data_IF_219803182426
#
_entry.id   IF_219803182426
#
_cell.length_a   1.000
_cell.length_b   1.000
_cell.length_c   1.000
_cell.angle_alpha   90.00
_cell.angle_beta   90.00
_cell.angle_gamma   90.00
#
_symmetry.space_group_name_H-M   'P 1'
#
loop_
_entity.id
_entity.type
_entity.pdbx_description
1 polymer ?
#
# COMPACT_ATOMS: atom_id res chain seq x y z
N UNK A 1 -15.89 -15.43 18.06
CA UNK A 1 -15.30 -16.07 18.99
C UNK A 1 -13.39 -14.97 19.05
N UNK A 2 -13.66 -14.77 20.10
CA UNK A 2 -12.07 -13.64 20.18
C UNK A 2 -10.88 -14.73 20.18
N UNK A 3 -10.10 -13.81 19.22
CA UNK A 3 -8.75 -14.67 19.35
C UNK A 3 -7.75 -14.86 20.51
N UNK A 4 -7.56 -15.73 20.86
CA UNK A 4 -6.98 -16.54 21.86
C UNK A 4 -5.42 -15.95 21.70
N UNK A 5 -4.78 -15.35 23.11
CA UNK A 5 -3.10 -14.54 23.33
C UNK A 5 -2.86 -15.69 23.99
N UNK A 6 -1.58 -16.09 24.31
CA UNK A 6 -0.88 -17.22 24.94
C UNK A 6 0.30 -16.37 25.61
N UNK A 7 0.70 -15.65 24.76
CA UNK A 7 1.73 -14.44 25.64
C UNK A 7 0.98 -13.77 26.87
N UNK A 8 1.41 -14.55 28.02
CA UNK A 8 0.82 -13.84 29.23
C UNK A 8 1.80 -12.95 30.59
N UNK A 9 1.23 -11.74 30.32
CA UNK A 9 2.06 -10.56 31.38
C UNK A 9 2.35 -10.97 32.23
N UNK A 10 3.69 -11.03 33.16
CA UNK A 10 3.87 -11.22 34.40
C UNK A 10 3.44 -9.93 35.40
N UNK A 11 3.76 -10.59 36.16
CA UNK A 11 3.47 -9.22 37.73
C UNK A 11 2.55 -7.92 37.17
N UNK A 12 2.05 -7.92 36.77
CA UNK A 12 0.95 -6.86 36.31
C UNK A 12 -0.16 -6.78 37.29
N UNK A 13 -0.46 -7.21 38.61
CA UNK A 13 -1.53 -7.26 39.39
C UNK A 13 -1.22 -6.54 40.45
N UNK A 14 -2.02 -5.72 40.81
CA UNK A 14 -1.89 -4.73 42.49
C UNK A 14 -0.95 -5.53 43.22
N UNK A 15 -0.10 -4.45 43.44
CA UNK A 15 1.22 -4.81 44.80
C UNK A 15 2.15 -6.55 44.31
N UNK A 16 2.40 -6.73 43.13
CA UNK A 16 2.96 -7.13 42.54
C UNK A 16 4.55 -6.43 43.15
N UNK A 17 5.53 -7.65 43.40
CA UNK A 17 6.95 -7.63 43.80
C UNK A 17 7.77 -6.64 42.66
N UNK A 18 7.59 -5.97 42.32
CA UNK A 18 8.01 -4.75 41.48
C UNK A 18 8.74 -3.48 41.51
N UNK A 19 9.97 -2.72 41.17
CA UNK A 19 9.94 -1.62 41.63
C UNK A 19 9.46 -0.57 41.37
N UNK A 20 9.30 0.39 41.82
CA UNK A 20 8.88 1.93 41.20
C UNK A 20 9.39 2.54 39.97
N UNK A 21 8.55 2.95 39.63
CA UNK A 21 9.18 3.50 38.21
C UNK A 21 10.73 4.51 38.31
N UNK A 22 10.30 4.99 39.32
CA UNK A 22 11.70 6.10 40.16
C UNK A 22 12.69 4.95 40.08
N UNK A 23 12.83 3.74 41.34
CA UNK A 23 13.39 3.26 41.80
C UNK A 23 14.52 2.45 40.54
N UNK A 24 13.56 1.75 39.50
CA UNK A 24 14.13 1.13 38.21
C UNK A 24 14.81 2.11 37.37
N UNK A 25 14.52 3.28 37.09
CA UNK A 25 15.13 4.38 36.57
C UNK A 25 16.62 5.00 36.86
N UNK A 26 17.06 4.62 38.10
CA UNK A 26 18.39 4.58 38.71
C UNK A 26 18.55 3.30 39.04
N UNK A 27 18.34 2.26 38.99
CA UNK A 27 18.96 1.31 39.09
C UNK A 27 20.16 1.03 38.19
N UNK A 28 20.99 1.23 38.48
CA UNK A 28 22.68 0.93 38.14
C UNK A 28 22.44 -0.52 37.14
N UNK A 29 22.30 -1.74 37.68
CA UNK A 29 21.68 -3.24 36.91
C UNK A 29 21.15 -3.01 35.62
N UNK A 30 19.89 -2.26 35.42
CA UNK A 30 19.28 -1.62 34.46
C UNK A 30 20.21 -1.47 33.23
N UNK A 31 21.22 -0.76 33.34
CA UNK A 31 22.21 -0.17 32.45
C UNK A 31 23.43 -0.99 32.32
N UNK A 32 24.18 -1.61 33.41
CA UNK A 32 25.46 -2.41 33.51
C UNK A 32 24.64 -4.43 33.14
N UNK A 33 23.63 -4.69 33.33
CA UNK A 33 23.18 -5.82 33.68
C UNK A 33 23.69 -6.03 35.02
N UNK A 34 22.79 -7.64 35.67
CA UNK A 34 23.53 -7.85 36.82
C UNK A 34 24.67 -8.30 36.92
N UNK A 35 25.49 -8.02 37.62
CA UNK A 35 27.33 -8.76 38.23
C UNK A 35 27.05 -10.10 38.79
N UNK A 36 27.96 -10.30 38.77
CA UNK A 36 27.82 -11.77 39.79
C UNK A 36 27.46 -10.99 41.76
N UNK A 37 26.44 -11.89 41.88
CA UNK A 37 25.95 -11.29 43.35
C UNK A 37 24.49 -11.98 43.32
N UNK A 38 24.14 -11.01 44.48
CA UNK A 38 22.49 -11.25 44.18
C UNK A 38 21.58 -10.32 43.74
N UNK A 39 20.58 -10.93 43.20
CA UNK A 39 19.77 -9.47 42.19
C UNK A 39 18.87 -9.73 43.32
N UNK A 40 18.30 -8.80 43.54
CA UNK A 40 16.43 -9.03 44.12
C UNK A 40 15.91 -9.12 43.21
N UNK A 41 14.60 -9.89 43.70
CA UNK A 41 13.63 -10.10 43.06
C UNK A 41 13.23 -9.65 42.30
N UNK A 42 12.75 -8.41 43.12
CA UNK A 42 11.80 -7.21 42.84
C UNK A 42 12.62 -6.82 41.18
N UNK A 43 13.69 -6.99 41.26
CA UNK A 43 14.35 -6.01 40.04
C UNK A 43 14.13 -6.75 38.89
N UNK A 44 14.23 -8.11 39.31
CA UNK A 44 14.34 -9.21 38.07
C UNK A 44 12.86 -9.15 37.63
N UNK A 45 11.97 -9.09 38.61
CA UNK A 45 10.28 -8.97 38.38
C UNK A 45 9.77 -7.99 37.03
N UNK A 46 10.29 -6.67 37.71
CA UNK A 46 10.63 -5.71 37.20
C UNK A 46 11.14 -5.53 35.54
N UNK A 47 11.89 -6.64 34.87
CA UNK A 47 12.41 -6.94 34.34
C UNK A 47 11.43 -7.43 33.18
N UNK A 48 11.35 -8.85 33.62
CA UNK A 48 9.95 -9.44 33.70
C UNK A 48 8.82 -9.19 33.16
N UNK A 49 8.75 -7.88 33.89
CA UNK A 49 7.11 -7.16 33.61
C UNK A 49 7.26 -6.75 32.19
N UNK A 50 8.42 -5.76 31.97
CA UNK A 50 8.78 -4.75 30.83
C UNK A 50 8.60 -5.87 29.86
N UNK A 51 8.90 -6.85 29.85
CA UNK A 51 9.93 -7.92 28.53
C UNK A 51 8.49 -8.43 28.29
N UNK A 52 7.31 -9.08 29.13
CA UNK A 52 6.21 -9.97 28.91
C UNK A 52 5.06 -8.70 28.98
N UNK A 53 4.98 -7.81 29.22
CA UNK A 53 4.16 -6.56 29.03
C UNK A 53 3.55 -6.26 27.35
N UNK A 54 5.05 -6.16 26.90
CA UNK A 54 5.36 -5.71 25.31
C UNK A 54 5.00 -7.06 24.65
N UNK A 55 5.61 -8.55 24.90
CA UNK A 55 5.24 -9.58 24.28
C UNK A 55 3.71 -9.67 23.85
N UNK A 56 3.19 -9.43 25.11
CA UNK A 56 1.61 -9.61 25.25
C UNK A 56 0.91 -8.55 24.84
N UNK A 57 1.47 -7.38 24.54
CA UNK A 57 0.77 -6.46 23.65
C UNK A 57 0.83 -6.45 22.07
N UNK A 58 2.34 -7.13 21.59
CA UNK A 58 2.30 -6.88 20.31
C UNK A 58 1.39 -8.91 19.85
N UNK A 59 1.11 -9.85 21.01
CA UNK A 59 0.54 -10.86 20.72
C UNK A 59 -1.06 -10.75 20.88
N UNK A 60 -0.91 -9.31 20.94
CA UNK A 60 -2.44 -9.19 21.34
C UNK A 60 -3.07 -8.37 20.08
N UNK A 61 -2.46 -7.78 19.79
CA UNK A 61 -2.00 -6.79 18.17
C UNK A 61 -2.32 -7.83 17.40
N UNK A 62 -1.63 -9.14 17.13
CA UNK A 62 -1.78 -10.03 16.24
C UNK A 62 -2.75 -10.95 15.99
N UNK A 63 -3.30 -11.10 17.25
CA UNK A 63 -4.32 -11.82 17.68
C UNK A 63 -5.75 -11.05 17.04
N UNK A 64 -6.01 -9.95 17.54
CA UNK A 64 -7.13 -9.04 17.39
C UNK A 64 -7.13 -8.75 15.94
N UNK A 65 -6.12 -8.36 15.29
CA UNK A 65 -6.09 -7.67 13.81
C UNK A 65 -6.29 -8.79 12.89
N UNK A 66 -5.63 -10.33 12.89
CA UNK A 66 -5.63 -10.95 12.29
C UNK A 66 -6.66 -12.09 12.43
N UNK A 67 -7.56 -12.11 13.39
CA UNK A 67 -8.53 -12.71 13.97
C UNK A 67 -8.19 -14.33 14.24
N UNK A 68 -7.04 -14.40 14.68
CA UNK A 68 -6.52 -15.94 14.59
C UNK A 68 -5.65 -16.28 15.90
N UNK A 69 -5.66 -17.44 16.46
CA UNK A 69 -4.87 -17.27 17.78
C UNK A 69 -3.50 -17.30 17.45
N UNK A 70 -2.75 -16.71 18.48
CA UNK A 70 -1.41 -16.71 18.96
C UNK A 70 -0.60 -17.74 19.84
N UNK A 71 -0.24 -18.63 19.25
CA UNK A 71 0.30 -19.78 20.47
C UNK A 71 2.02 -19.35 21.05
N UNK A 72 2.41 -19.67 22.04
CA UNK A 72 3.14 -19.88 22.70
C UNK A 72 3.95 -20.92 22.73
N UNK A 73 4.39 -21.66 21.30
CA UNK A 73 4.82 -22.51 20.52
C UNK A 73 6.41 -22.80 20.54
N UNK A 74 7.14 -21.76 20.20
CA UNK A 74 8.04 -21.08 19.56
C UNK A 74 8.52 -20.90 18.39
N UNK A 75 7.26 -21.41 17.33
CA UNK A 75 7.25 -20.83 15.99
C UNK A 75 7.97 -19.25 15.93
N UNK A 76 8.31 -19.13 15.47
CA UNK A 76 8.95 -17.62 15.28
C UNK A 76 8.64 -17.38 13.86
N UNK A 77 8.52 -17.96 12.69
CA UNK A 77 8.16 -17.93 11.35
C UNK A 77 7.26 -17.21 11.13
N UNK A 78 6.06 -17.90 11.78
CA UNK A 78 4.61 -17.74 12.34
C UNK A 78 4.13 -16.84 13.00
N UNK A 79 5.10 -16.35 14.19
CA UNK A 79 4.87 -15.18 14.97
C UNK A 79 5.14 -13.95 14.03
N UNK A 80 6.21 -14.56 12.93
CA UNK A 80 6.85 -13.08 12.21
C UNK A 80 6.03 -12.57 11.01
N UNK A 81 5.42 -13.77 11.00
CA UNK A 81 4.62 -13.89 9.32
C UNK A 81 3.04 -13.05 9.70
N UNK A 82 2.32 -13.51 11.01
CA UNK A 82 1.45 -12.77 11.72
C UNK A 82 1.47 -11.54 12.33
N UNK A 83 3.31 -11.33 12.33
CA UNK A 83 3.15 -9.63 12.39
C UNK A 83 2.99 -9.12 11.33
N UNK A 84 3.34 -9.19 10.09
CA UNK A 84 3.44 -9.08 9.12
C UNK A 84 2.01 -8.49 8.53
N UNK A 85 1.38 -9.77 8.58
CA UNK A 85 0.33 -9.65 8.10
C UNK A 85 -1.04 -8.79 9.00
N UNK A 86 -0.84 -8.47 10.47
CA UNK A 86 -1.74 -7.67 11.37
C UNK A 86 -1.45 -5.77 10.91
N UNK A 87 0.06 -5.74 10.77
CA UNK A 87 0.57 -4.33 9.84
C UNK A 87 -0.16 -4.21 9.06
N UNK A 88 -0.02 -4.83 7.76
CA UNK A 88 -0.72 -5.08 6.18
C UNK A 88 -1.76 -4.70 6.99
N UNK A 89 -2.83 -5.72 7.15
CA UNK A 89 -4.34 -5.07 7.62
C UNK A 89 -4.59 -3.93 8.32
N UNK A 90 -3.74 -4.09 9.13
CA UNK A 90 -4.16 -2.59 9.84
C UNK A 90 -4.09 -1.27 9.18
N UNK A 91 -2.94 -1.30 7.98
CA UNK A 91 -3.03 -0.16 7.33
C UNK A 91 -3.92 -0.28 6.23
N UNK A 92 -4.54 -1.52 5.78
CA UNK A 92 -5.86 -1.51 5.03
C UNK A 92 -7.16 -0.82 5.52
N UNK A 93 -7.15 -0.86 6.82
CA UNK A 93 -8.27 -0.64 7.71
C UNK A 93 -8.34 0.59 8.03
N UNK A 94 -7.08 0.95 8.47
CA UNK A 94 -6.84 2.97 8.66
C UNK A 94 -6.92 3.46 7.87
N UNK A 95 -6.08 3.37 6.77
CA UNK A 95 -6.01 4.04 6.04
C UNK A 95 -7.24 3.68 4.38
N UNK A 96 -8.27 4.62 4.33
CA UNK A 96 -9.10 4.89 3.27
C UNK A 96 -8.49 5.08 2.23
N UNK A 97 -9.23 4.44 1.01
CA UNK A 97 -9.16 4.35 -0.61
C UNK A 97 -9.23 5.74 -0.66
N UNK A 98 -8.11 6.51 -1.61
CA UNK A 98 -8.15 8.01 -2.10
C UNK A 98 -9.54 8.44 -2.70
N UNK A 99 -10.07 9.62 -2.65
CA UNK A 99 -10.43 10.42 -3.32
C UNK A 99 -10.60 11.45 -3.67
N UNK A 100 -11.40 12.44 -4.00
CA UNK A 100 -10.93 13.84 -4.44
C UNK A 100 -11.39 14.84 -3.02
N UNK A 101 -12.04 13.79 -2.13
CA UNK A 101 -12.36 14.89 -0.49
C UNK A 101 -11.11 14.46 0.44
N UNK A 102 -10.95 12.78 0.32
CA UNK A 102 -10.25 12.14 0.92
C UNK A 102 -8.91 11.82 0.56
N UNK A 103 -7.74 12.12 1.56
CA UNK A 103 -6.40 11.49 1.32
C UNK A 103 -6.58 9.78 1.37
N UNK A 104 -5.73 8.70 1.04
CA UNK A 104 -5.81 7.74 1.23
C UNK A 104 -4.84 7.25 0.11
N UNK A 105 -4.76 5.63 -0.19
CA UNK A 105 -4.15 5.16 -1.19
C UNK A 105 -4.70 4.53 -2.22
N UNK A 106 -4.33 5.06 -3.25
CA UNK A 106 -4.96 4.69 -4.93
C UNK A 106 -4.01 3.68 -5.48
N UNK A 107 -4.36 2.59 -6.55
CA UNK A 107 -3.81 1.91 -7.24
C UNK A 107 -3.82 2.42 -8.90
N UNK A 108 -2.37 2.45 -8.96
CA UNK A 108 -1.68 3.45 -10.38
C UNK A 108 -2.14 2.19 -11.88
N UNK A 109 -2.41 2.84 -12.90
CA UNK A 109 -2.40 2.05 -13.78
C UNK A 109 -1.75 2.72 -15.20
N UNK A 110 -1.41 2.42 -15.91
CA UNK A 110 -0.42 2.72 -17.43
C UNK A 110 -1.50 2.62 -18.31
N UNK A 111 -2.56 1.81 -18.70
CA UNK A 111 -3.61 1.57 -19.16
C UNK A 111 -4.29 2.52 -19.98
N UNK A 112 -3.92 2.84 -21.46
CA UNK A 112 -5.02 3.81 -22.23
C UNK A 112 -6.48 4.04 -22.52
N UNK A 113 -7.09 2.85 -22.05
CA UNK A 113 -8.58 2.37 -22.37
C UNK A 113 -8.59 1.51 -21.19
N UNK A 114 -8.59 1.76 -19.88
CA UNK A 114 -9.18 1.45 -19.22
C UNK A 114 -10.27 2.34 -18.70
N UNK A 115 -10.95 1.01 -18.25
CA UNK A 115 -12.65 1.92 -17.69
C UNK A 115 -12.71 1.49 -16.45
N UNK A 116 -11.57 1.54 -15.60
CA UNK A 116 -11.81 1.73 -14.16
C UNK A 116 -11.65 2.94 -14.15
N UNK A 117 -12.87 3.32 -12.79
CA UNK A 117 -12.81 4.46 -12.23
C UNK A 117 -12.28 4.49 -10.54
N UNK A 118 -11.63 3.11 -9.82
CA UNK A 118 -10.80 2.62 -8.90
C UNK A 118 -9.30 3.30 -8.96
N UNK A 119 -8.63 2.89 -10.20
CA UNK A 119 -7.55 3.26 -10.41
C UNK A 119 -7.35 5.08 -10.86
N UNK A 120 -5.89 5.44 -10.39
CA UNK A 120 -5.50 6.85 -10.84
C UNK A 120 -4.53 6.56 -11.87
N UNK A 121 -4.96 6.86 -12.76
CA UNK A 121 -4.32 7.58 -14.43
C UNK A 121 -2.58 7.70 -14.04
N UNK A 122 -1.76 6.97 -14.76
CA UNK A 122 -0.30 7.25 -14.28
C UNK A 122 0.03 8.46 -15.76
N UNK A 123 1.42 9.51 -15.19
CA UNK A 123 1.23 10.31 -16.34
C UNK A 123 1.87 9.68 -17.97
N UNK A 124 2.94 8.22 -17.94
CA UNK A 124 2.95 7.80 -18.80
C UNK A 124 1.34 7.38 -19.85
N UNK A 125 0.88 6.89 -18.99
CA UNK A 125 -1.10 6.69 -19.85
C UNK A 125 -1.80 7.94 -20.52
N UNK A 126 -0.90 9.26 -19.76
CA UNK A 126 -1.35 10.42 -20.51
C UNK A 126 -0.72 10.93 -21.12
N UNK A 127 0.26 10.93 -21.83
CA UNK A 127 1.18 11.14 -22.71
C UNK A 127 0.95 10.28 -23.47
N UNK A 128 1.05 8.99 -23.14
CA UNK A 128 0.59 7.84 -24.69
C UNK A 128 -0.65 8.28 -25.31
N UNK A 129 -1.92 8.68 -24.63
CA UNK A 129 -2.97 9.60 -25.09
C UNK A 129 -3.07 10.65 -26.06
N UNK A 130 -1.87 11.19 -25.18
CA UNK A 130 -1.36 12.92 -25.75
C UNK A 130 -0.61 12.60 -27.10
N UNK A 131 0.02 11.92 -27.05
CA UNK A 131 0.84 11.38 -28.37
C UNK A 131 0.11 11.05 -29.32
N UNK A 132 -1.06 10.10 -29.13
CA UNK A 132 -1.60 9.26 -30.43
C UNK A 132 -2.98 10.36 -30.46
N UNK A 133 -3.26 11.32 -29.68
CA UNK A 133 -4.03 12.68 -30.27
C UNK A 133 -3.30 13.58 -31.28
N UNK A 134 -1.75 13.73 -30.84
CA UNK A 134 -1.34 14.86 -31.26
C UNK A 134 -0.72 14.56 -32.79
N UNK A 135 -0.56 13.24 -33.31
CA UNK A 135 -0.47 13.20 -34.75
C UNK A 135 -1.50 13.41 -35.73
N UNK A 136 -2.70 14.03 -35.17
CA UNK A 136 -3.52 14.65 -35.88
C UNK A 136 -4.61 13.09 -36.45
N UNK A 137 -6.13 13.15 -36.45
CA UNK A 137 -7.02 12.45 -37.44
C UNK A 137 -7.29 12.73 -38.42
N UNK A 138 -8.26 11.74 -39.69
CA UNK A 138 -8.69 11.63 -40.21
C UNK A 138 -9.78 12.23 -40.04
N UNK A 139 -10.14 13.24 -40.87
CA UNK A 139 -11.58 14.27 -40.41
C UNK A 139 -12.67 13.28 -41.61
N UNK A 140 -12.17 13.84 -42.92
CA UNK A 140 -12.85 13.02 -43.84
C UNK A 140 -12.24 12.80 -45.28
N UNK A 141 -12.60 12.15 -46.21
CA UNK A 141 -12.46 11.67 -47.20
C UNK A 141 -13.49 12.34 -48.10
N UNK A 142 -12.68 13.37 -49.28
CA UNK A 142 -13.68 13.75 -50.38
C UNK A 142 -12.88 13.04 -51.88
N UNK A 143 -13.78 12.67 -52.66
CA UNK A 143 -13.65 11.98 -53.86
C UNK A 143 -14.25 12.42 -54.76
N UNK A 144 -13.28 13.11 -55.90
CA UNK A 144 -13.81 13.07 -57.16
C UNK A 144 -13.76 12.49 -58.35
N UNK A 145 -14.90 12.32 -59.00
CA UNK A 145 -14.96 11.81 -60.12
C UNK A 145 -15.20 12.56 -61.65
N UNK A 146 -14.57 13.89 -61.70
CA UNK A 146 -14.86 14.71 -63.03
C UNK A 146 -13.84 15.74 -61.79
N UNK A 147 -13.30 16.92 -62.45
CA UNK A 147 -12.84 18.25 -62.03
C UNK A 147 -13.86 19.12 -60.96
N UNK A 148 -13.17 19.56 -60.01
CA UNK A 148 -14.28 19.91 -59.33
C UNK A 148 -13.32 20.74 -57.83
N UNK A 149 -14.20 21.34 -57.40
CA UNK A 149 -13.14 22.72 -55.99
C UNK A 149 -13.05 21.26 -54.86
N UNK A 150 -12.03 21.64 -54.17
CA UNK A 150 -12.00 21.01 -52.75
C UNK A 150 -11.91 22.34 -51.68
N UNK A 151 -13.38 21.88 -50.93
CA UNK A 151 -13.67 22.73 -49.74
C UNK A 151 -13.22 21.91 -48.61
N UNK A 152 -11.77 22.27 -48.08
CA UNK A 152 -11.72 21.96 -46.65
C UNK A 152 -12.73 21.68 -45.49
N UNK A 153 -12.66 20.24 -44.70
CA UNK A 153 -14.14 20.22 -43.49
C UNK A 153 -13.22 20.96 -42.67
N UNK A 154 -13.34 21.93 -41.58
CA UNK A 154 -13.41 22.36 -40.64
C UNK A 154 -12.40 21.66 -39.16
N UNK A 155 -10.86 22.55 -39.38
CA UNK A 155 -10.12 21.61 -38.56
C UNK A 155 -9.30 20.84 -39.56
N UNK A 156 -9.04 21.00 -40.97
CA UNK A 156 -8.25 20.54 -41.83
C UNK A 156 -6.49 21.31 -41.72
N UNK A 157 -5.61 20.55 -41.26
CA UNK A 157 -4.66 21.34 -41.38
C UNK A 157 -3.40 20.57 -42.31
N UNK A 158 -3.81 19.29 -42.80
CA UNK A 158 -3.06 18.42 -43.86
C UNK A 158 -4.09 18.20 -44.50
N UNK A 159 -3.57 17.57 -46.29
CA UNK A 159 -4.67 16.89 -46.76
C UNK A 159 -3.51 16.01 -48.00
N UNK A 160 -3.96 14.56 -47.53
CA UNK A 160 -3.47 14.00 -48.47
C UNK A 160 -3.90 13.59 -49.73
N UNK A 161 -3.20 13.84 -50.93
CA UNK A 161 -3.81 13.42 -51.86
C UNK A 161 -3.72 12.52 -52.57
N UNK A 162 -4.69 11.92 -53.14
CA UNK A 162 -3.99 10.44 -54.03
C UNK A 162 -5.20 10.36 -55.66
N UNK A 163 -4.70 10.66 -56.13
CA UNK A 163 -4.60 10.55 -57.78
C UNK A 163 -4.85 9.10 -58.65
N UNK A 164 -5.90 8.91 -59.09
CA UNK A 164 -5.70 7.84 -60.28
C UNK A 164 -5.89 8.02 -61.53
N UNK A 165 -4.97 7.90 -62.14
CA UNK A 165 -5.32 8.01 -63.88
C UNK A 165 -5.73 6.80 -64.84
N UNK A 166 -7.00 6.85 -65.30
CA UNK A 166 -6.94 5.82 -66.38
C UNK A 166 -6.66 6.30 -67.05
N UNK A 167 -5.72 5.73 -68.04
CA UNK A 167 -4.86 5.80 -69.47
C UNK A 167 -6.15 5.54 -70.48
N UNK A 168 -6.85 6.33 -70.93
CA UNK A 168 -7.33 6.12 -72.11
C UNK A 168 -6.38 5.42 -73.48
N UNK A 169 -6.85 4.23 -74.23
CA UNK A 169 -6.20 3.62 -75.16
C UNK A 169 -6.79 4.09 -76.46
N UNK A 170 -6.32 5.23 -76.90
CA UNK A 170 -6.89 5.67 -77.97
C UNK A 170 -6.61 5.21 -79.31
N UNK A 171 -7.73 4.83 -79.89
CA UNK A 171 -7.94 4.08 -81.37
C UNK A 171 -8.88 4.10 -82.29
#
# INVERSE_FOLDING_TARGET
MMAKNEFLPFATADGANVLSAEDYQTLRSRSNGFSAGVARSQELNTVWRQASVIAHVVAQFIADTNNSDVADDGDLDKLQAGLIQALSKNVNNTVPAASLKTAGITQLSSATDSESETLAAMPKAVKAIVDNLSGGRLLNIQSFTRSGTYTPTPGTRKVKVILTGGGASGG
#
